data_IF_908803243356
#
_entry.id   IF_908803243356
#
_cell.length_a   1.000
_cell.length_b   1.000
_cell.length_c   1.000
_cell.angle_alpha   90.00
_cell.angle_beta   90.00
_cell.angle_gamma   90.00
#
_symmetry.space_group_name_H-M   'P 1'
#
loop_
_entity.id
_entity.type
_entity.pdbx_description
1 polymer ?
#
# COMPACT_ATOMS: atom_id res chain seq x y z
N UNK A 1 -16.99 8.40 4.51
CA UNK A 1 -16.82 6.98 4.06
C UNK A 1 -16.19 6.29 5.45
N UNK A 2 -16.36 4.98 5.78
CA UNK A 2 -15.82 4.01 6.78
C UNK A 2 -14.24 3.40 6.20
N UNK A 3 -13.21 3.45 7.06
CA UNK A 3 -11.80 2.93 7.12
C UNK A 3 -12.54 1.52 6.46
N UNK A 4 -11.31 0.63 5.80
CA UNK A 4 -11.78 -0.89 5.15
C UNK A 4 -11.55 -1.75 6.57
N UNK A 5 -10.88 -1.45 7.28
CA UNK A 5 -10.50 -2.46 8.53
C UNK A 5 -10.94 -1.51 9.67
N UNK A 6 -11.03 -2.16 11.38
CA UNK A 6 -11.03 -1.78 11.91
C UNK A 6 -9.93 -2.21 13.31
N UNK A 7 -9.44 -2.99 12.95
CA UNK A 7 -8.35 -3.90 13.78
C UNK A 7 -7.27 -2.96 13.82
N UNK A 8 -6.54 -2.99 15.24
CA UNK A 8 -4.85 -2.78 15.03
C UNK A 8 -4.11 -3.38 15.17
N UNK A 9 -2.92 -3.13 14.14
CA UNK A 9 -2.35 -4.38 13.77
C UNK A 9 -0.90 -2.96 14.35
N UNK A 10 -1.03 -2.50 15.61
CA UNK A 10 0.43 -2.03 15.77
C UNK A 10 -0.36 -2.15 17.74
N UNK A 11 0.19 -2.89 18.28
CA UNK A 11 0.38 -3.07 19.87
C UNK A 11 0.41 -1.57 20.27
N UNK A 12 -0.22 -0.80 21.02
CA UNK A 12 0.09 0.12 21.86
C UNK A 12 0.54 -0.69 23.26
N UNK A 13 2.38 -0.49 22.87
CA UNK A 13 2.79 -1.00 24.56
C UNK A 13 2.40 0.53 25.53
N UNK A 14 2.34 -0.05 26.83
CA UNK A 14 1.25 0.39 27.75
C UNK A 14 2.15 1.72 28.42
N UNK A 15 1.75 2.39 28.53
CA UNK A 15 2.46 3.64 28.31
C UNK A 15 2.99 4.13 29.89
N UNK A 16 4.49 3.93 30.11
CA UNK A 16 4.99 4.01 31.09
C UNK A 16 4.65 5.68 31.46
N UNK A 17 4.12 5.32 32.94
CA UNK A 17 3.67 6.85 33.50
C UNK A 17 5.24 7.75 33.55
N UNK A 18 5.46 8.59 32.77
CA UNK A 18 6.54 9.70 33.30
C UNK A 18 6.98 10.77 32.44
N UNK A 19 6.28 10.13 30.80
CA UNK A 19 6.86 11.48 30.03
C UNK A 19 5.83 11.93 29.75
N UNK A 20 6.32 13.55 29.64
CA UNK A 20 5.42 14.62 29.51
C UNK A 20 5.13 14.74 27.24
N UNK A 21 3.61 14.60 26.99
CA UNK A 21 3.37 14.06 25.90
C UNK A 21 4.12 15.55 24.89
N UNK A 22 5.09 15.68 24.12
CA UNK A 22 5.17 15.92 22.90
C UNK A 22 4.26 16.30 22.45
N UNK A 23 3.55 17.33 21.30
CA UNK A 23 2.29 17.49 20.73
C UNK A 23 2.30 16.89 19.40
N UNK A 24 3.11 15.65 19.03
CA UNK A 24 3.06 14.87 17.90
C UNK A 24 2.13 13.90 17.85
N UNK A 25 1.30 14.51 16.03
CA UNK A 25 -0.16 13.78 16.28
C UNK A 25 0.58 12.55 15.57
N UNK A 26 -0.18 11.40 16.38
CA UNK A 26 0.22 10.17 16.32
C UNK A 26 -0.11 9.38 14.43
N UNK A 27 -0.74 10.12 13.99
CA UNK A 27 -0.59 9.67 12.39
C UNK A 27 0.62 10.21 11.95
N UNK A 28 1.09 11.32 11.83
CA UNK A 28 2.00 11.71 11.08
C UNK A 28 3.35 10.92 11.20
N UNK A 29 3.63 10.39 12.71
CA UNK A 29 4.67 9.56 12.85
C UNK A 29 5.01 8.00 12.38
N UNK A 30 3.70 7.70 11.40
CA UNK A 30 3.04 6.67 10.72
C UNK A 30 3.97 6.62 8.64
N UNK A 31 4.26 8.62 8.90
CA UNK A 31 4.67 8.77 7.90
C UNK A 31 6.13 8.27 7.23
N UNK A 32 6.36 8.45 6.25
CA UNK A 32 7.90 8.20 6.19
C UNK A 32 8.65 9.54 6.57
N UNK A 33 9.76 9.49 6.69
CA UNK A 33 10.98 10.71 6.90
C UNK A 33 10.71 12.19 6.14
N UNK A 34 10.68 11.37 4.83
CA UNK A 34 10.65 12.78 4.09
C UNK A 34 10.51 12.25 2.63
N UNK A 35 9.79 12.63 1.29
CA UNK A 35 9.48 12.60 0.35
C UNK A 35 9.85 13.14 -0.67
N UNK A 36 10.52 13.19 -2.33
CA UNK A 36 10.29 13.83 -3.37
C UNK A 36 9.22 14.65 -3.96
N UNK A 37 9.89 15.89 -4.07
CA UNK A 37 8.35 16.67 -4.50
C UNK A 37 8.38 16.34 -5.85
N UNK A 38 7.43 17.36 -7.00
CA UNK A 38 7.37 17.46 -8.24
C UNK A 38 8.39 18.03 -9.17
N UNK A 39 9.25 19.28 -8.04
CA UNK A 39 10.28 19.63 -8.85
C UNK A 39 11.78 19.09 -8.03
N UNK A 40 11.73 17.51 -7.78
CA UNK A 40 12.67 16.60 -7.22
C UNK A 40 13.63 17.26 -6.05
N UNK A 41 12.89 18.07 -5.31
CA UNK A 41 13.26 18.84 -4.01
C UNK A 41 12.78 17.94 -3.23
N UNK A 42 13.91 17.57 -1.68
CA UNK A 42 13.10 16.89 -0.77
C UNK A 42 12.65 18.02 0.57
N UNK A 43 11.27 17.06 0.78
CA UNK A 43 10.46 17.82 2.23
C UNK A 43 9.96 16.83 2.98
N UNK A 44 9.81 17.23 4.34
CA UNK A 44 9.68 17.09 4.85
C UNK A 44 8.25 15.96 5.23
N UNK A 45 7.93 14.78 5.56
CA UNK A 45 6.23 14.30 5.42
C UNK A 45 5.19 15.03 5.89
N UNK A 46 5.95 15.08 7.58
CA UNK A 46 4.81 15.34 8.34
C UNK A 46 4.10 16.52 8.20
N UNK A 47 4.92 18.05 8.23
CA UNK A 47 3.89 19.05 7.57
C UNK A 47 2.97 19.03 6.25
N UNK A 48 3.88 18.50 5.42
CA UNK A 48 2.81 17.78 4.02
C UNK A 48 2.61 16.48 3.91
N UNK A 49 1.79 16.16 4.97
CA UNK A 49 0.82 14.72 4.83
C UNK A 49 0.57 14.32 3.68
N UNK A 50 -0.35 15.56 2.86
CA UNK A 50 -1.29 15.18 1.75
C UNK A 50 -0.40 14.70 0.34
N UNK A 51 0.50 15.44 0.32
CA UNK A 51 1.26 15.58 -1.04
C UNK A 51 2.47 14.49 -0.84
N UNK A 52 2.78 14.10 0.47
CA UNK A 52 3.39 13.03 0.80
C UNK A 52 2.37 11.55 0.64
N UNK A 53 1.20 11.45 0.98
CA UNK A 53 0.63 10.33 1.31
C UNK A 53 0.47 9.99 -0.73
N UNK A 54 0.01 11.31 -1.16
CA UNK A 54 -0.51 11.40 -2.77
C UNK A 54 1.47 10.67 -3.69
N UNK A 55 2.39 11.23 -3.33
CA UNK A 55 3.41 10.68 -3.62
C UNK A 55 3.77 9.10 -3.82
N UNK A 56 3.52 8.56 -2.22
CA UNK A 56 3.50 7.38 -1.95
C UNK A 56 2.76 6.61 -2.94
N UNK A 57 1.87 6.87 -2.96
CA UNK A 57 0.93 6.13 -4.16
C UNK A 57 0.86 6.30 -5.39
N UNK A 58 1.67 7.17 -5.77
CA UNK A 58 1.53 7.97 -7.22
C UNK A 58 1.49 7.01 -8.15
N UNK A 59 1.19 6.55 -9.02
CA UNK A 59 1.06 5.40 -10.57
C UNK A 59 1.19 6.01 -11.78
N UNK A 60 1.32 7.56 -11.41
CA UNK A 60 1.64 8.38 -12.79
C UNK A 60 2.42 7.52 -14.14
N UNK A 61 3.58 7.05 -13.58
CA UNK A 61 4.31 6.50 -14.61
C UNK A 61 3.14 5.10 -15.29
N UNK A 62 2.71 4.55 -14.65
CA UNK A 62 1.95 3.80 -15.28
C UNK A 62 0.36 4.18 -16.01
N UNK A 63 -0.02 5.14 -15.71
CA UNK A 63 -1.15 6.11 -16.04
C UNK A 63 -0.88 6.48 -17.67
N UNK A 64 0.38 6.34 -17.41
CA UNK A 64 0.30 6.80 -19.45
C UNK A 64 0.70 5.65 -20.48
N UNK A 65 0.78 4.48 -19.53
CA UNK A 65 0.65 2.62 -20.10
C UNK A 65 -0.75 2.45 -19.87
N UNK A 66 -1.80 2.85 -19.34
CA UNK A 66 -2.82 2.03 -18.27
C UNK A 66 -3.48 1.31 -19.62
N UNK A 67 -3.73 1.62 -20.82
CA UNK A 67 -4.66 0.91 -22.58
C UNK A 67 -3.57 -0.44 -22.43
N UNK A 68 -2.39 -0.53 -22.31
CA UNK A 68 -1.52 -1.40 -22.37
C UNK A 68 -1.55 -2.19 -20.88
N UNK A 69 -1.71 -2.26 -20.04
CA UNK A 69 -1.25 -3.26 -19.20
C UNK A 69 -1.53 -4.56 -19.08
N UNK A 70 -2.81 -4.92 -20.03
CA UNK A 70 -2.75 -6.24 -20.52
C UNK A 70 -2.10 -6.68 -21.66
N UNK A 71 -1.40 -5.96 -22.21
CA UNK A 71 0.12 -6.67 -22.89
C UNK A 71 1.35 -6.86 -21.80
N UNK A 72 1.06 -6.16 -20.45
CA UNK A 72 2.20 -6.55 -19.93
C UNK A 72 1.87 -7.49 -18.75
N UNK A 73 0.59 -7.63 -18.40
CA UNK A 73 0.12 -8.57 -17.64
C UNK A 73 -0.83 -9.06 -17.84
N UNK A 74 -1.53 -10.31 -16.48
CA UNK A 74 -2.89 -10.95 -17.43
C UNK A 74 -3.52 -10.40 -16.15
N UNK A 75 -4.91 -10.18 -16.32
CA UNK A 75 -5.84 -9.91 -14.72
C UNK A 75 -6.13 -10.59 -14.03
N UNK A 76 -5.07 -11.37 -12.80
CA UNK A 76 -5.16 -11.81 -12.02
C UNK A 76 -4.47 -11.48 -10.89
N UNK A 77 -4.93 -11.66 -9.66
CA UNK A 77 -4.08 -11.49 -8.19
C UNK A 77 -2.29 -12.25 -8.44
N UNK A 78 -1.61 -11.56 -8.01
CA UNK A 78 -0.22 -11.84 -8.35
C UNK A 78 -0.07 -13.27 -7.31
N UNK A 79 0.40 -14.49 -7.51
CA UNK A 79 1.28 -15.35 -6.85
C UNK A 79 1.67 -15.14 -5.72
N UNK A 80 1.30 -16.04 -4.68
CA UNK A 80 2.03 -16.16 -3.45
C UNK A 80 3.44 -15.82 -3.52
N UNK A 81 4.24 -15.40 -2.72
CA UNK A 81 5.85 -15.31 -2.17
C UNK A 81 6.76 -16.46 -2.68
N UNK A 82 6.16 -17.78 -1.92
CA UNK A 82 7.05 -18.75 -1.98
C UNK A 82 7.13 -18.96 -3.32
N UNK A 83 5.44 -19.05 -3.96
CA UNK A 83 5.83 -19.67 -5.79
C UNK A 83 6.41 -18.49 -6.40
N UNK A 84 6.77 -17.52 -6.08
CA UNK A 84 7.83 -16.57 -6.56
C UNK A 84 9.43 -16.74 -6.30
N UNK A 85 9.22 -17.53 -5.17
CA UNK A 85 10.81 -17.62 -5.45
C UNK A 85 11.10 -19.28 -6.06
N UNK A 86 9.88 -20.26 -6.15
CA UNK A 86 9.67 -21.07 -7.05
C UNK A 86 10.11 -21.23 -8.51
N UNK A 87 9.50 -19.73 -9.12
CA UNK A 87 10.09 -19.56 -10.11
C UNK A 87 11.04 -18.48 -9.98
N UNK A 88 11.78 -18.91 -9.21
CA UNK A 88 13.52 -18.59 -9.05
C UNK A 88 13.73 -16.86 -9.25
N UNK A 89 12.46 -16.01 -8.79
CA UNK A 89 12.45 -14.73 -8.87
C UNK A 89 13.24 -14.50 -7.40
N UNK A 90 14.18 -13.33 -7.15
CA UNK A 90 14.49 -12.58 -6.34
C UNK A 90 13.81 -11.44 -6.15
N UNK A 91 13.13 -11.39 -4.72
CA UNK A 91 12.74 -10.22 -4.09
C UNK A 91 13.56 -8.59 -3.73
N UNK A 92 13.06 -7.45 -4.56
CA UNK A 92 13.83 -6.52 -4.22
C UNK A 92 12.91 -5.93 -3.69
N UNK A 93 13.40 -4.70 -2.97
CA UNK A 93 12.57 -3.60 -1.99
C UNK A 93 12.71 -2.70 -2.96
N UNK A 94 11.56 -1.69 -3.43
CA UNK A 94 11.70 -0.74 -4.37
C UNK A 94 10.58 0.60 -3.19
N UNK A 95 10.77 1.87 -3.46
CA UNK A 95 9.34 2.50 -2.50
C UNK A 95 8.93 3.22 -3.81
N UNK A 96 8.92 3.00 -4.88
CA UNK A 96 7.90 3.08 -6.21
C UNK A 96 6.51 2.54 -6.22
N UNK A 97 5.56 3.12 -5.99
CA UNK A 97 4.25 2.19 -5.93
C UNK A 97 3.90 1.34 -7.27
N UNK A 98 4.49 2.51 -8.30
CA UNK A 98 4.39 1.92 -9.89
C UNK A 98 5.06 1.18 -10.43
N UNK A 99 6.27 1.01 -9.66
CA UNK A 99 7.32 -0.44 -9.54
C UNK A 99 7.06 -1.63 -8.63
N UNK A 100 6.08 -1.65 -8.08
CA UNK A 100 5.28 -2.75 -7.42
C UNK A 100 4.96 -3.79 -8.23
N UNK A 101 5.50 -4.99 -8.16
CA UNK A 101 4.82 -6.01 -8.88
C UNK A 101 5.16 -5.81 -10.30
N UNK A 102 6.20 -5.02 -10.27
CA UNK A 102 6.94 -5.18 -11.92
C UNK A 102 7.92 -6.01 -11.33
N UNK A 103 8.19 -7.57 -12.75
CA UNK A 103 8.98 -8.17 -12.98
C UNK A 103 10.02 -8.57 -14.42
N UNK A 104 10.76 -8.72 -13.52
CA UNK A 104 11.88 -9.49 -14.86
C UNK A 104 12.53 -10.20 -14.87
N UNK A 105 14.02 -10.63 -15.59
CA UNK A 105 14.35 -11.96 -15.66
C UNK A 105 15.35 -11.92 -14.34
N UNK A 106 14.42 -13.21 -13.37
CA UNK A 106 14.98 -13.62 -11.96
C UNK A 106 14.65 -12.17 -11.12
N UNK A 107 13.84 -11.53 -10.90
CA UNK A 107 13.47 -9.85 -10.42
C UNK A 107 12.18 -9.78 -10.05
N UNK A 108 11.68 -10.03 -9.06
CA UNK A 108 10.05 -8.93 -8.64
C UNK A 108 10.55 -7.86 -7.98
N UNK A 109 9.94 -6.89 -8.20
CA UNK A 109 10.13 -5.74 -7.41
C UNK A 109 8.94 -5.48 -5.97
N UNK A 110 9.08 -5.40 -5.39
CA UNK A 110 8.15 -5.55 -3.97
C UNK A 110 8.27 -3.57 -3.52
N UNK A 111 7.08 -2.74 -3.01
CA UNK A 111 7.11 -1.94 -2.14
C UNK A 111 6.43 -3.12 -0.88
N UNK A 112 7.63 -2.26 0.22
CA UNK A 112 6.75 -2.62 1.83
C UNK A 112 5.64 -1.80 1.84
N UNK A 113 4.89 -2.74 2.78
CA UNK A 113 3.44 -2.17 3.39
C UNK A 113 3.76 -1.25 4.01
N UNK A 114 3.29 0.38 3.59
CA UNK A 114 3.66 1.34 4.41
C UNK A 114 2.70 1.41 5.78
N UNK A 115 3.32 1.58 7.10
CA UNK A 115 2.58 1.33 8.21
C UNK A 115 1.39 2.48 8.33
N UNK A 116 1.25 3.75 8.05
CA UNK A 116 -0.20 4.10 7.62
C UNK A 116 -1.21 3.77 7.06
N UNK A 117 -0.91 2.86 6.03
CA UNK A 117 -2.02 1.67 5.23
C UNK A 117 -2.16 0.79 6.31
N UNK A 118 -1.83 0.40 7.73
CA UNK A 118 -2.58 -0.42 8.47
C UNK A 118 -2.90 -0.15 9.78
N UNK A 119 -3.12 1.57 9.77
CA UNK A 119 -3.88 1.80 10.73
C UNK A 119 -5.24 2.56 10.27
N UNK A 120 -6.40 2.03 10.71
CA UNK A 120 -7.40 2.60 10.55
C UNK A 120 -7.78 3.99 10.66
N UNK A 121 -7.42 5.05 11.29
CA UNK A 121 -7.49 5.98 11.79
C UNK A 121 -6.92 7.24 10.55
N UNK A 122 -5.71 6.45 10.53
CA UNK A 122 -5.09 6.86 8.97
C UNK A 122 -6.00 7.02 7.78
N UNK A 123 -7.07 5.90 7.42
CA UNK A 123 -7.10 5.68 6.79
C UNK A 123 -8.92 6.70 6.47
N UNK A 124 -9.56 6.87 7.97
CA UNK A 124 -10.71 7.89 8.14
C UNK A 124 -9.72 8.98 7.94
N UNK A 125 -8.66 9.60 8.20
CA UNK A 125 -8.25 10.95 8.28
C UNK A 125 -8.32 11.72 6.81
N UNK A 126 -7.09 10.41 6.27
CA UNK A 126 -6.28 10.94 4.76
C UNK A 126 -7.11 10.64 3.67
N UNK A 127 -7.81 9.53 3.67
CA UNK A 127 -8.19 8.27 2.45
C UNK A 127 -9.99 8.55 2.79
N UNK A 128 -10.38 8.83 3.88
CA UNK A 128 -11.84 8.68 3.68
C UNK A 128 -12.34 9.84 3.25
N UNK A 129 -13.38 9.89 2.46
CA UNK A 129 -14.41 11.38 2.42
C UNK A 129 -15.15 11.49 3.82
N UNK A 130 -15.23 12.29 4.30
CA UNK A 130 -15.54 13.05 5.41
C UNK A 130 -17.31 13.57 5.19
N UNK A 131 -18.22 13.15 6.21
CA UNK A 131 -19.88 13.20 5.25
C UNK A 131 -19.74 14.49 4.75
N UNK A 132 -20.82 14.90 3.84
CA UNK A 132 -20.51 16.28 3.23
C UNK A 132 -19.45 16.99 2.39
N UNK A 133 -18.55 15.94 2.00
CA UNK A 133 -17.47 15.80 0.97
C UNK A 133 -18.34 16.33 -0.03
N UNK A 134 -18.38 17.21 -0.83
CA UNK A 134 -18.83 17.65 -2.41
C UNK A 134 -17.41 16.35 -3.65
N UNK A 135 -16.92 15.41 -3.05
CA UNK A 135 -16.19 14.49 -3.14
C UNK A 135 -17.48 14.36 -4.62
N UNK A 136 -17.85 15.06 -5.76
CA UNK A 136 -18.30 14.32 -6.94
C UNK A 136 -17.21 14.33 -8.33
N UNK A 137 -17.84 13.81 -9.40
CA UNK A 137 -17.15 14.04 -10.19
C UNK A 137 -16.81 15.48 -10.95
N UNK A 138 -15.85 15.60 -11.25
CA UNK A 138 -14.97 17.28 -11.07
C UNK A 138 -14.41 17.58 -9.88
N UNK A 139 -14.39 17.36 -8.40
CA UNK A 139 -13.95 18.14 -7.47
C UNK A 139 -12.53 17.82 -7.43
N UNK A 140 -11.77 18.63 -7.18
CA UNK A 140 -10.37 18.52 -6.59
C UNK A 140 -10.12 17.52 -5.46
N UNK A 141 -11.19 16.83 -5.00
CA UNK A 141 -10.72 15.87 -3.88
C UNK A 141 -9.91 14.47 -4.15
N UNK A 142 -8.72 14.13 -4.14
CA UNK A 142 -8.13 12.89 -4.60
C UNK A 142 -8.19 11.53 -3.85
N UNK A 143 -8.82 11.76 -2.27
CA UNK A 143 -9.14 11.22 -1.16
C UNK A 143 -9.81 9.57 -2.09
N UNK A 144 -10.86 9.79 -3.09
CA UNK A 144 -11.47 8.64 -3.60
C UNK A 144 -10.59 7.78 -4.53
N UNK A 145 -9.68 8.26 -5.15
CA UNK A 145 -8.90 7.79 -5.75
C UNK A 145 -7.29 7.03 -5.32
N UNK A 146 -7.03 8.13 -4.08
CA UNK A 146 -6.28 7.88 -3.35
C UNK A 146 -6.17 6.30 -2.62
N UNK A 147 -7.91 5.79 -2.08
CA UNK A 147 -8.39 5.18 -1.09
C UNK A 147 -8.67 3.88 -2.06
N UNK A 148 -8.53 4.11 -3.43
CA UNK A 148 -8.76 2.65 -4.42
C UNK A 148 -7.34 2.30 -4.84
N UNK A 149 -6.43 3.38 -4.83
CA UNK A 149 -4.95 2.67 -5.06
C UNK A 149 -4.49 2.01 -3.66
N UNK A 150 -4.90 2.54 -2.76
CA UNK A 150 -4.71 1.95 -0.97
C UNK A 150 -4.82 0.55 -0.87
N UNK A 151 -6.15 0.45 -1.04
CA UNK A 151 -7.33 -0.97 -0.97
C UNK A 151 -6.17 -1.84 -2.27
N UNK A 152 -6.02 -1.41 -3.16
CA UNK A 152 -5.48 -2.11 -4.30
C UNK A 152 -4.14 -2.54 -4.04
N UNK A 153 -3.92 -2.03 -3.69
CA UNK A 153 -1.90 -2.32 -2.89
C UNK A 153 -2.21 -3.29 -1.12
N UNK A 154 -3.06 -2.80 -0.73
CA UNK A 154 -3.46 -4.23 0.37
C UNK A 154 -3.83 -5.67 -0.16
N UNK A 155 -4.76 -5.56 -1.21
CA UNK A 155 -5.01 -6.93 -1.54
C UNK A 155 -4.13 -7.66 -2.56
N UNK A 156 -3.23 -6.64 -2.81
CA UNK A 156 -1.48 -6.84 -3.67
C UNK A 156 -0.94 -8.19 -2.51
N UNK A 157 -1.11 -7.61 -1.58
CA UNK A 157 -0.21 -8.54 0.25
C UNK A 157 -1.25 -9.74 0.26
N UNK A 158 -2.68 -9.39 0.03
CA UNK A 158 -3.15 -10.49 0.80
C UNK A 158 -3.19 -11.55 -0.48
N UNK A 159 -2.93 -11.53 -1.29
CA UNK A 159 -2.59 -12.59 -2.93
C UNK A 159 -1.23 -12.88 -2.76
N UNK A 160 0.22 -12.07 -1.83
CA UNK A 160 0.93 -12.55 -2.12
C UNK A 160 1.51 -12.99 -0.57
N UNK A 161 0.53 -13.19 0.65
CA UNK A 161 0.74 -13.45 1.72
C UNK A 161 -0.26 -14.56 1.86
N UNK A 162 -0.46 -15.55 1.28
CA UNK A 162 -1.45 -16.30 1.61
C UNK A 162 -1.88 -17.11 2.61
N UNK A 163 -0.16 -17.84 3.04
CA UNK A 163 -0.02 -18.83 3.88
C UNK A 163 1.57 -18.17 5.42
N UNK A 164 1.38 -18.74 6.22
CA UNK A 164 2.03 -18.72 6.93
C UNK A 164 3.80 -18.52 6.63
N UNK A 165 4.21 -19.44 5.73
CA UNK A 165 5.41 -19.22 5.42
C UNK A 165 5.59 -18.47 4.47
N UNK A 166 4.69 -18.00 3.69
CA UNK A 166 4.48 -16.41 2.85
C UNK A 166 4.76 -15.29 3.96
N UNK A 167 3.84 -15.47 4.75
CA UNK A 167 4.01 -14.26 6.04
C UNK A 167 5.49 -13.98 6.57
N UNK A 168 6.21 -15.47 7.10
CA UNK A 168 7.70 -15.54 7.69
C UNK A 168 8.44 -15.04 6.41
N UNK A 169 8.59 -14.95 4.95
CA UNK A 169 9.34 -14.46 3.97
C UNK A 169 9.11 -12.98 3.47
N UNK A 170 7.99 -12.67 4.12
CA UNK A 170 7.63 -11.23 4.22
C UNK A 170 8.28 -10.52 5.27
N UNK A 171 8.14 -10.83 6.47
CA UNK A 171 8.93 -10.58 7.51
C UNK A 171 10.52 -10.57 7.06
N UNK A 172 11.04 -11.86 6.87
CA UNK A 172 12.45 -11.66 6.22
C UNK A 172 13.03 -10.76 5.69
N UNK A 173 12.18 -10.33 4.44
CA UNK A 173 12.29 -9.64 3.17
C UNK A 173 12.22 -8.29 4.01
N UNK A 174 11.42 -7.48 5.19
CA UNK A 174 10.91 -6.34 5.77
C UNK A 174 9.64 -5.88 5.01
N UNK A 175 9.24 -6.47 4.57
CA UNK A 175 7.98 -6.46 3.45
C UNK A 175 6.54 -5.31 4.33
N UNK A 176 6.28 -6.32 5.37
CA UNK A 176 5.68 -6.02 6.82
C UNK A 176 6.23 -5.24 7.67
N UNK A 177 5.71 -4.27 8.52
CA UNK A 177 6.02 -3.87 9.98
C UNK A 177 6.72 -4.91 10.61
N UNK A 178 7.65 -5.04 11.71
CA UNK A 178 8.21 -6.40 12.47
C UNK A 178 7.25 -5.94 13.64
N UNK A 179 6.46 -5.52 13.90
CA UNK A 179 5.12 -5.39 15.02
C UNK A 179 3.91 -6.33 14.46
N UNK A 180 4.11 -6.23 12.89
CA UNK A 180 2.30 -7.05 12.60
C UNK A 180 2.65 -8.24 13.05
N UNK A 181 1.66 -9.35 13.49
CA UNK A 181 1.73 -10.77 13.87
C UNK A 181 0.92 -11.27 12.20
N UNK A 182 1.06 -12.95 12.34
CA UNK A 182 0.24 -13.45 11.46
C UNK A 182 -1.29 -13.31 11.82
N UNK A 183 -1.91 -13.49 13.30
CA UNK A 183 -3.25 -13.54 13.64
C UNK A 183 -3.42 -12.01 13.30
N UNK A 184 -3.14 -11.17 13.49
CA UNK A 184 -2.94 -9.45 13.03
C UNK A 184 -3.91 -9.33 11.62
N UNK A 185 -2.48 -10.18 10.87
CA UNK A 185 -2.59 -9.97 9.27
C UNK A 185 -4.07 -10.87 8.63
N UNK A 186 -4.53 -11.89 9.36
CA UNK A 186 -5.62 -12.96 9.03
C UNK A 186 -6.51 -11.98 9.26
N UNK A 187 -6.70 -11.60 10.77
CA UNK A 187 -8.15 -10.67 10.84
C UNK A 187 -8.43 -8.90 9.85
N UNK A 188 -7.00 -8.41 9.76
CA UNK A 188 -6.72 -7.41 8.86
C UNK A 188 -7.41 -8.32 6.94
N UNK A 189 -6.98 -9.56 6.55
CA UNK A 189 -8.00 -9.65 5.67
C UNK A 189 -9.11 -10.16 5.29
N UNK A 190 -9.51 -10.43 7.24
CA UNK A 190 -10.93 -11.02 6.90
C UNK A 190 -11.70 -9.50 6.82
N UNK A 191 -11.51 -8.68 7.26
CA UNK A 191 -12.18 -7.01 7.19
C UNK A 191 -11.96 -6.54 6.13
N UNK A 192 -10.72 -6.79 5.27
CA UNK A 192 -10.71 -6.55 4.04
C UNK A 192 -11.75 -6.59 2.83
N UNK A 193 -12.72 -7.60 3.28
CA UNK A 193 -13.59 -8.26 2.08
C UNK A 193 -12.88 -8.15 0.82
N UNK A 194 -12.32 -9.52 0.78
CA UNK A 194 -11.27 -9.32 -0.81
C UNK A 194 -12.73 -10.03 -2.19
N UNK A 195 -14.20 -10.14 -1.96
CA UNK A 195 -14.60 -10.54 -2.85
C UNK A 195 -16.06 -9.60 -2.62
N UNK A 196 -16.38 -9.13 -3.57
CA UNK A 196 -16.03 -8.62 -5.36
C UNK A 196 -15.19 -7.13 -4.80
N UNK A 197 -13.76 -7.33 -4.90
CA UNK A 197 -12.79 -5.91 -4.65
C UNK A 197 -12.48 -5.17 -5.71
N UNK A 198 -12.90 -5.92 -7.01
CA UNK A 198 -11.95 -5.59 -8.36
C UNK A 198 -12.87 -4.17 -8.68
N UNK A 199 -13.99 -3.61 -8.43
CA UNK A 199 -14.97 -2.27 -8.08
C UNK A 199 -14.58 -1.50 -7.25
N UNK A 200 -13.47 -1.65 -6.11
CA UNK A 200 -13.00 -0.98 -5.59
C UNK A 200 -11.95 -0.47 -5.49
N UNK A 201 -10.68 -0.86 -6.32
CA UNK A 201 -9.79 -0.68 -6.41
C UNK A 201 -8.99 -0.26 -7.83
N UNK A 202 -7.74 0.67 -7.52
CA UNK A 202 -7.80 0.98 -8.85
C UNK A 202 -7.33 0.36 -9.77
N UNK A 203 -7.32 0.47 -11.09
CA UNK A 203 -7.65 -0.77 -12.45
C UNK A 203 -5.70 -1.15 -12.38
N UNK A 204 -4.97 -0.56 -12.07
CA UNK A 204 -3.47 -1.15 -12.02
C UNK A 204 -3.40 -2.41 -10.96
N UNK A 205 -4.69 -2.46 -9.98
CA UNK A 205 -4.33 -3.98 -9.02
C UNK A 205 -5.25 -5.02 -9.46
N UNK A 206 -5.87 -4.50 -11.03
CA UNK A 206 -6.50 -5.84 -11.31
C UNK A 206 -5.77 -6.95 -12.09
N UNK A 207 -3.87 -6.22 -12.63
CA UNK A 207 -2.89 -6.74 -12.76
C UNK A 207 -1.81 -7.18 -11.57
N UNK A 208 -1.98 -8.27 -11.33
CA UNK A 208 -0.70 -8.79 -10.27
C UNK A 208 0.84 -8.86 -10.14
N UNK A 209 0.68 -9.05 -11.88
CA UNK A 209 2.10 -9.47 -12.05
C UNK A 209 2.30 -8.20 -13.61
N UNK A 210 3.54 -7.66 -13.51
CA UNK A 210 3.42 -7.35 -14.52
C UNK A 210 5.29 -7.13 -15.15
N UNK A 211 5.52 -7.89 -16.39
CA UNK A 211 6.96 -7.54 -17.08
C UNK A 211 7.05 -6.18 -17.35
N UNK A 212 8.51 -5.58 -16.71
CA UNK A 212 9.30 -4.82 -17.29
C UNK A 212 9.11 -4.61 -18.60
N UNK A 213 9.53 -5.45 -19.56
CA UNK A 213 9.78 -5.49 -20.85
C UNK A 213 8.70 -5.00 -21.36
N UNK A 214 7.76 -4.89 -20.99
CA UNK A 214 6.20 -4.36 -21.58
C UNK A 214 5.78 -3.38 -21.17
N UNK A 215 6.24 -2.27 -19.79
CA UNK A 215 6.21 -1.19 -19.85
C UNK A 215 6.81 -0.15 -20.16
N UNK A 216 7.25 -0.38 -21.35
CA UNK A 216 8.72 0.67 -22.01
C UNK A 216 7.72 1.00 -23.49
#
# INVERSE_FOLDING_TARGET
>A
QSPPFSISLFEVAPRSSGDAPRPHDPLLSLLPASYRTATDDIAAAGPHARACIAKALDLQRLDMITGWLGVAGRPMPPRPLHHQLLLSRELFVTEQMDMHLVWTSGRLFLKPVARFLLDPAFWAEYLCCRPGCGCSAGSECDRPALRRRALGFLFSYVALISHESDFSFAKDKHLLPPEVTWQAWRHLVEQLDTEPIYSRVDARFHYGELRLSRLS
#
